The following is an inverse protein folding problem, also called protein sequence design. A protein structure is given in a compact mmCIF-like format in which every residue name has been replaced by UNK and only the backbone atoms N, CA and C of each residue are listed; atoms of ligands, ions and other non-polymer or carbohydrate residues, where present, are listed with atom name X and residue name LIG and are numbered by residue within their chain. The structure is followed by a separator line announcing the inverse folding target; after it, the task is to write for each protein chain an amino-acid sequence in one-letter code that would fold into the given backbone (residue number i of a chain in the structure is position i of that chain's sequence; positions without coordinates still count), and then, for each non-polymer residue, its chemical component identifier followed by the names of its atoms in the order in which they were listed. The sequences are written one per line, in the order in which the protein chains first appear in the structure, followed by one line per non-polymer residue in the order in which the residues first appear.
data_IF_368959037428
#
_entry.id   IF_368959037428
#
_cell.length_a   1.000
_cell.length_b   1.000
_cell.length_c   1.000
_cell.angle_alpha   90.00
_cell.angle_beta   90.00
_cell.angle_gamma   90.00
#
_symmetry.space_group_name_H-M   'P 1'
#
loop_
_entity.id
_entity.type
_entity.pdbx_description
1 polymer ?
#
# COMPACT_ATOMS: atom_id res chain seq x y z
N UNK A 1 -23.59 -7.50 11.05
CA UNK A 1 -25.03 -7.33 12.04
C UNK A 1 -24.71 -8.97 12.36
N UNK A 2 -24.92 -8.82 14.17
CA UNK A 2 -24.59 -9.74 15.17
C UNK A 2 -26.16 -10.40 15.26
N UNK A 3 -25.73 -11.73 15.61
CA UNK A 3 -26.86 -12.87 16.17
C UNK A 3 -27.36 -12.25 17.50
N UNK A 4 -28.61 -12.67 18.01
CA UNK A 4 -29.47 -12.03 18.88
C UNK A 4 -29.71 -11.07 19.23
N UNK A 5 -30.69 -10.75 20.22
CA UNK A 5 -31.32 -8.91 21.04
C UNK A 5 -30.05 -8.90 21.39
N UNK A 6 -30.12 -7.24 21.57
CA UNK A 6 -30.40 -6.58 20.54
C UNK A 6 -29.76 -6.61 19.43
N UNK A 7 -30.39 -5.38 18.40
CA UNK A 7 -29.33 -5.33 17.19
C UNK A 7 -28.35 -5.02 17.71
N UNK A 8 -27.39 -5.54 16.63
CA UNK A 8 -25.60 -5.02 16.70
C UNK A 8 -25.14 -4.97 15.50
N UNK A 9 -23.99 -4.13 15.65
CA UNK A 9 -23.06 -4.56 14.53
C UNK A 9 -21.72 -4.41 15.25
N UNK A 10 -20.77 -5.38 14.11
CA UNK A 10 -19.65 -5.89 14.78
C UNK A 10 -18.70 -5.92 13.80
N UNK A 11 -17.60 -6.18 13.73
CA UNK A 11 -16.69 -5.66 12.59
C UNK A 11 -14.92 -6.65 13.11
N UNK A 12 -14.64 -7.47 12.16
CA UNK A 12 -13.24 -8.24 12.32
C UNK A 12 -12.72 -7.43 11.23
N UNK A 13 -11.38 -6.65 11.96
CA UNK A 13 -10.33 -6.87 10.61
C UNK A 13 -8.99 -7.46 11.49
N UNK A 14 -8.68 -8.86 10.43
CA UNK A 14 -7.42 -9.22 9.89
C UNK A 14 -6.21 -8.76 9.51
N UNK A 15 -5.24 -8.55 10.70
CA UNK A 15 -3.86 -8.10 10.36
C UNK A 15 -2.57 -9.18 10.42
N UNK A 16 -2.26 -9.83 9.26
CA UNK A 16 -1.17 -10.51 9.05
C UNK A 16 0.75 -10.07 8.92
N UNK A 17 1.92 -10.71 9.08
CA UNK A 17 2.77 -10.88 8.75
C UNK A 17 3.34 -11.76 8.42
N UNK A 18 3.77 -11.28 7.25
CA UNK A 18 4.40 -12.88 6.20
C UNK A 18 5.93 -12.05 5.90
N UNK A 19 6.88 -12.80 6.62
CA UNK A 19 8.27 -13.08 6.09
C UNK A 19 8.82 -14.18 5.35
N UNK A 20 8.70 -13.89 3.96
CA UNK A 20 9.80 -14.24 3.15
C UNK A 20 11.16 -14.42 3.05
N UNK A 21 11.43 -15.55 2.57
CA UNK A 21 13.15 -15.72 2.83
C UNK A 21 13.77 -14.87 2.05
N UNK A 22 14.81 -14.01 2.24
CA UNK A 22 15.36 -12.95 1.55
C UNK A 22 14.54 -12.09 0.77
N UNK A 23 13.26 -11.50 1.74
CA UNK A 23 12.21 -10.33 0.70
C UNK A 23 11.56 -11.37 -0.94
N UNK A 24 11.48 -12.51 -0.86
CA UNK A 24 11.23 -12.65 -2.46
C UNK A 24 9.69 -12.65 -2.01
N UNK A 25 8.69 -12.14 -2.69
CA UNK A 25 7.68 -12.67 -2.78
C UNK A 25 7.15 -13.44 -3.97
N UNK A 26 7.96 -14.29 -4.60
CA UNK A 26 7.48 -15.56 -5.32
C UNK A 26 7.46 -16.70 -4.51
N UNK A 27 7.50 -16.79 -2.97
CA UNK A 27 7.64 -17.52 -2.42
C UNK A 27 6.13 -18.47 -2.07
N UNK A 28 5.97 -19.67 -1.68
CA UNK A 28 4.78 -19.61 -1.64
C UNK A 28 3.67 -19.41 -1.01
N UNK A 29 3.92 -19.05 0.52
CA UNK A 29 3.24 -18.45 1.42
C UNK A 29 2.86 -16.90 1.05
N UNK A 30 3.53 -16.48 0.17
CA UNK A 30 3.40 -14.84 0.07
C UNK A 30 2.49 -14.77 -1.30
N UNK A 31 2.64 -15.61 -2.27
CA UNK A 31 1.87 -15.89 -3.09
C UNK A 31 0.19 -15.92 -2.88
N UNK A 32 0.25 -17.02 -2.18
CA UNK A 32 -0.91 -17.43 -1.24
C UNK A 32 -1.45 -15.94 -0.35
N UNK A 33 -0.80 -15.61 -0.06
CA UNK A 33 -1.54 -14.62 0.61
C UNK A 33 -1.51 -13.29 0.04
N UNK A 34 -0.97 -12.75 -0.96
CA UNK A 34 -1.60 -12.05 -2.00
C UNK A 34 -2.28 -12.08 -2.71
N UNK A 35 -2.91 -13.46 -3.32
CA UNK A 35 -4.23 -14.09 -3.87
C UNK A 35 -5.24 -13.96 -3.03
N UNK A 36 -5.48 -13.90 -1.49
CA UNK A 36 -6.13 -14.12 -0.85
C UNK A 36 -6.55 -12.11 -0.34
N UNK A 37 -5.55 -11.39 0.58
CA UNK A 37 -5.77 -10.73 0.54
C UNK A 37 -6.00 -9.17 0.39
N UNK A 38 -6.86 -7.92 0.64
CA UNK A 38 -7.03 -7.02 -0.30
C UNK A 38 -6.23 -5.65 -0.06
N UNK A 39 -5.87 -5.91 0.90
CA UNK A 39 -4.84 -5.03 1.05
C UNK A 39 -3.42 -5.38 1.54
N UNK A 40 -2.55 -5.10 0.54
CA UNK A 40 -1.10 -5.67 0.99
C UNK A 40 0.19 -4.36 1.23
N UNK A 41 0.75 -4.41 2.33
CA UNK A 41 1.75 -3.39 2.69
C UNK A 41 3.15 -3.97 2.57
N UNK A 42 3.66 -3.71 1.79
CA UNK A 42 5.35 -4.35 1.02
C UNK A 42 6.30 -3.41 1.71
N UNK A 43 7.01 -4.10 2.45
CA UNK A 43 7.88 -3.57 3.11
C UNK A 43 9.77 -3.84 2.48
N UNK A 44 10.33 -2.85 2.31
CA UNK A 44 11.17 -2.88 1.54
C UNK A 44 12.90 -2.08 2.31
N UNK A 45 13.47 -3.08 2.30
CA UNK A 45 14.75 -3.60 2.72
C UNK A 45 15.94 -2.12 2.61
N UNK A 46 15.58 -1.60 1.42
CA UNK A 46 16.60 -0.51 0.72
C UNK A 46 15.91 0.42 1.93
N UNK A 47 14.81 0.94 1.94
CA UNK A 47 14.16 1.66 2.59
C UNK A 47 14.66 1.83 4.06
N UNK A 48 14.53 0.57 4.50
CA UNK A 48 15.37 -0.02 6.41
C UNK A 48 16.85 0.62 6.03
N UNK A 49 17.14 0.06 5.18
CA UNK A 49 18.82 0.31 4.91
C UNK A 49 19.07 2.43 5.06
N UNK A 50 17.95 3.02 4.59
CA UNK A 50 18.52 4.10 4.39
C UNK A 50 17.84 4.68 5.42
N UNK A 51 17.51 4.41 6.67
CA UNK A 51 16.78 4.72 8.00
C UNK A 51 15.51 5.24 7.70
N UNK A 52 14.36 5.18 6.86
CA UNK A 52 13.36 5.55 6.53
C UNK A 52 12.34 4.74 7.10
N UNK A 53 11.96 4.89 7.85
CA UNK A 53 10.55 5.32 8.46
C UNK A 53 8.90 5.43 8.33
N UNK A 54 7.81 4.81 8.46
CA UNK A 54 7.78 3.26 8.26
C UNK A 54 8.67 2.89 6.78
N UNK A 55 9.07 1.75 6.47
CA UNK A 55 9.52 1.77 5.47
C UNK A 55 8.86 0.74 4.48
N UNK A 56 7.97 1.38 4.28
CA UNK A 56 6.84 0.87 3.23
C UNK A 56 6.87 1.37 1.87
N UNK A 57 7.21 0.44 0.95
CA UNK A 57 7.39 0.48 -0.70
C UNK A 57 6.14 1.18 -1.34
N UNK A 58 5.82 2.18 -1.70
CA UNK A 58 4.34 2.92 -2.36
C UNK A 58 4.03 2.16 -3.39
N UNK A 59 5.60 2.13 -4.45
CA UNK A 59 4.72 0.99 -5.77
C UNK A 59 4.46 0.17 -5.64
N UNK A 60 4.78 -0.96 -4.92
CA UNK A 60 4.26 -2.39 -4.84
C UNK A 60 3.43 -2.44 -3.79
N UNK A 61 3.02 -1.27 -3.01
CA UNK A 61 2.08 -2.04 -2.12
C UNK A 61 0.14 -1.22 -2.35
N UNK A 62 -0.36 -1.94 -2.33
CA UNK A 62 -1.93 -1.39 -2.64
C UNK A 62 -2.89 -1.72 -1.69
N UNK A 63 -4.16 -1.04 -1.85
CA UNK A 63 -5.05 -2.08 -1.33
C UNK A 63 -6.48 -1.81 -2.28
N UNK A 64 -7.40 -2.63 -2.59
CA UNK A 64 -8.29 -2.61 -3.05
C UNK A 64 -9.51 -2.21 -2.35
N UNK A 65 -9.66 -1.56 -1.67
CA UNK A 65 -11.12 -0.99 -0.52
C UNK A 65 -11.08 0.55 -1.03
N UNK A 66 -9.97 0.94 -2.23
CA UNK A 66 -10.03 2.21 -2.57
C UNK A 66 -11.48 2.80 -3.19
N UNK A 67 -12.13 2.22 -4.12
CA UNK A 67 -13.45 2.79 -4.08
C UNK A 67 -14.79 2.55 -2.95
N UNK A 68 -14.62 1.40 -2.29
CA UNK A 68 -15.47 1.05 -0.78
C UNK A 68 -15.05 2.20 -0.17
N UNK A 69 -14.22 2.92 -0.12
CA UNK A 69 -13.96 4.21 1.21
C UNK A 69 -14.35 5.82 0.23
N UNK A 70 -14.59 5.49 -0.92
CA UNK A 70 -14.38 6.89 -1.51
C UNK A 70 -15.69 7.78 -1.21
N UNK A 71 -16.83 7.01 -0.77
CA UNK A 71 -17.82 7.39 -0.26
C UNK A 71 -17.65 8.21 1.10
N UNK A 72 -17.10 7.94 1.73
CA UNK A 72 -16.48 7.68 3.56
C UNK A 72 -15.82 9.30 3.35
N UNK A 73 -14.68 8.87 2.44
CA UNK A 73 -13.64 10.27 2.47
C UNK A 73 -14.40 11.19 1.72
N UNK A 74 -15.07 11.30 0.57
CA UNK A 74 -16.02 12.24 -0.34
C UNK A 74 -16.38 13.25 0.92
N UNK A 75 -17.77 12.46 1.93
CA UNK A 75 -18.42 12.48 2.88
C UNK A 75 -17.56 13.76 4.12
N UNK A 76 -16.68 13.43 4.46
CA UNK A 76 -15.88 13.74 5.88
C UNK A 76 -14.46 14.44 5.91
N UNK A 77 -13.96 14.25 4.06
CA UNK A 77 -12.95 14.77 3.81
C UNK A 77 -12.19 14.73 2.08
N UNK A 78 -13.46 15.70 1.50
CA UNK A 78 -13.81 15.84 0.43
C UNK A 78 -11.98 16.17 -0.67
N UNK A 79 -11.11 16.75 -0.14
CA UNK A 79 -10.06 16.87 -0.42
C UNK A 79 -8.69 15.63 -0.40
N UNK A 80 -9.27 14.78 0.44
CA UNK A 80 -8.35 13.57 0.39
C UNK A 80 -8.52 12.65 -0.88
N UNK A 81 -9.37 12.07 -1.80
CA UNK A 81 -9.30 11.57 -2.85
C UNK A 81 -8.44 12.11 -4.21
N UNK A 82 -8.31 13.52 -4.02
CA UNK A 82 -7.79 14.25 -5.12
C UNK A 82 -6.35 14.23 -4.59
N UNK A 83 -6.11 14.22 -3.63
CA UNK A 83 -4.65 14.87 -2.96
C UNK A 83 -4.00 13.15 -2.81
N UNK A 84 -4.63 12.28 -2.24
CA UNK A 84 -3.74 10.71 -2.77
C UNK A 84 -3.35 10.44 -4.21
N UNK A 85 -4.37 10.37 -5.06
CA UNK A 85 -4.26 10.47 -7.11
C UNK A 85 -3.32 11.17 -7.19
N UNK A 86 -3.15 12.51 -6.48
CA UNK A 86 -2.02 13.48 -7.24
C UNK A 86 -0.45 13.08 -6.44
N UNK A 87 -0.67 12.56 -5.26
CA UNK A 87 0.52 11.85 -4.74
C UNK A 87 1.13 10.86 -5.11
N UNK A 88 0.44 9.64 -5.55
CA UNK A 88 0.64 8.84 -6.07
C UNK A 88 1.00 9.11 -7.79
N UNK A 89 0.83 9.42 -8.60
CA UNK A 89 1.57 10.10 -9.63
C UNK A 89 2.35 10.60 -9.70
N UNK A 90 3.12 11.62 -8.74
CA UNK A 90 4.36 12.52 -8.27
C UNK A 90 5.08 11.42 -7.58
N UNK A 91 4.81 10.09 -7.47
CA UNK A 91 5.52 9.12 -6.73
C UNK A 91 5.89 8.29 -7.43
N UNK A 92 4.93 8.19 -8.76
CA UNK A 92 5.63 7.32 -9.92
C UNK A 92 6.44 7.53 -10.94
N UNK A 93 6.34 9.27 -11.11
CA UNK A 93 6.63 10.13 -11.69
C UNK A 93 8.58 10.33 -11.54
N UNK A 94 8.73 10.43 -10.29
CA UNK A 94 9.99 10.34 -9.29
C UNK A 94 10.54 9.02 -9.92
N UNK A 95 9.83 8.06 -9.53
CA UNK A 95 11.05 6.71 -10.01
C UNK A 95 11.44 6.76 -11.48
N UNK A 96 10.50 6.94 -12.52
CA UNK A 96 10.61 7.23 -13.42
C UNK A 96 11.44 8.17 -13.95
N UNK A 97 11.64 8.92 -13.38
CA UNK A 97 12.64 9.58 -13.73
C UNK A 97 13.80 9.75 -13.04
N UNK A 98 14.07 8.84 -11.97
CA UNK A 98 15.03 8.38 -10.92
C UNK A 98 16.41 7.69 -12.11
N UNK A 99 14.76 6.26 -12.75
CA UNK A 99 15.90 5.77 -13.51
C UNK A 99 16.61 6.41 -15.07
N UNK A 100 15.96 7.14 -15.69
CA UNK A 100 16.16 8.11 -17.12
C UNK A 100 17.90 8.67 -15.93
N UNK A 101 17.76 9.66 -14.83
CA UNK A 101 18.87 9.97 -14.38
C UNK A 101 20.06 9.25 -13.88
N UNK A 102 19.83 8.17 -13.34
CA UNK A 102 20.39 6.69 -13.66
C UNK A 102 21.40 6.60 -14.68
N UNK A 103 20.92 6.79 -15.83
CA UNK A 103 21.48 6.07 -17.16
C UNK A 103 21.84 7.66 -17.86
N UNK A 104 21.53 8.50 -17.93
CA UNK A 104 22.12 9.94 -18.72
C UNK A 104 22.77 10.45 -17.85
N UNK A 105 22.85 10.20 -16.33
CA UNK A 105 23.30 11.08 -15.63
C UNK A 105 22.70 12.56 -15.48
N UNK A 106 22.75 13.15 -14.24
CA UNK A 106 21.73 14.49 -13.93
C UNK A 106 22.86 15.66 -14.55
N UNK A 107 22.41 16.13 -15.59
CA UNK A 107 23.23 17.33 -16.97
C UNK A 107 23.21 18.22 -15.76
N UNK A 108 24.73 18.69 -15.67
CA UNK A 108 25.54 19.41 -14.89
C UNK A 108 25.22 20.77 -14.95
#
# INVERSE_FOLDING_TARGET
KCLGNPEREGSVSIVGAVSPPGGDFSDPVTSATLGIVQVFWGLDKKLAQRKHFPSINWLISYSKYMRALDDFYEKNFAEFVPLRTKVKEILQEEEDLSEIVQLVGKAS
#
